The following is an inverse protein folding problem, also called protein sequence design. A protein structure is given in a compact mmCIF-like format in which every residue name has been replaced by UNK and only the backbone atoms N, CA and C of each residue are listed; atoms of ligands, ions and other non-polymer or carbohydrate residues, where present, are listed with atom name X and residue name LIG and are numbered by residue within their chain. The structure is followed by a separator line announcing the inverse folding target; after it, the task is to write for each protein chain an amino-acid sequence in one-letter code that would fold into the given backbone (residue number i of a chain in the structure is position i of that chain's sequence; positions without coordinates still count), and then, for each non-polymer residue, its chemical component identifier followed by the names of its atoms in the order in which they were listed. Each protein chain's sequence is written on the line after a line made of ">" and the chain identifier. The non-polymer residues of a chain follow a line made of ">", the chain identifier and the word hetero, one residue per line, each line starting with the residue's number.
data_IF_179563290263
#
_entry.id   IF_179563290263
#
_cell.length_a   1.000
_cell.length_b   1.000
_cell.length_c   1.000
_cell.angle_alpha   90.00
_cell.angle_beta   90.00
_cell.angle_gamma   90.00
#
_symmetry.space_group_name_H-M   'P 1'
#
loop_
_entity.id
_entity.type
_entity.pdbx_description
1 polymer ?
#
# COMPACT_ATOMS: atom_id res chain seq x y z
N UNK A 1 25.68 35.37 -24.01
CA UNK A 1 25.33 34.96 -25.29
C UNK A 1 25.36 33.47 -25.30
N UNK A 2 24.24 33.27 -25.57
CA UNK A 2 23.88 31.19 -25.64
C UNK A 2 24.30 30.89 -26.78
N UNK A 3 24.67 29.66 -27.13
CA UNK A 3 24.46 29.21 -28.63
C UNK A 3 22.85 28.58 -28.66
N UNK A 4 22.72 28.05 -29.65
CA UNK A 4 21.00 27.68 -30.09
C UNK A 4 20.70 25.87 -30.20
N UNK A 5 19.66 25.54 -29.81
CA UNK A 5 19.24 24.05 -29.72
C UNK A 5 19.18 23.76 -31.61
N UNK A 6 20.02 22.80 -31.89
CA UNK A 6 19.59 22.40 -33.10
C UNK A 6 18.53 21.33 -33.06
N UNK A 7 18.01 21.12 -34.32
CA UNK A 7 16.82 19.90 -34.48
C UNK A 7 17.46 19.05 -34.95
N UNK A 8 18.61 18.01 -35.09
CA UNK A 8 18.47 17.40 -35.65
C UNK A 8 19.53 16.40 -35.45
N UNK A 9 18.98 15.77 -34.15
CA UNK A 9 19.39 14.67 -33.52
C UNK A 9 18.32 13.60 -32.66
N UNK A 10 17.40 13.73 -33.52
CA UNK A 10 15.94 12.65 -33.58
C UNK A 10 15.46 12.15 -34.32
N UNK A 11 15.91 11.93 -35.31
CA UNK A 11 15.77 10.76 -37.14
C UNK A 11 16.99 10.36 -36.89
N UNK A 12 18.25 10.26 -36.15
CA UNK A 12 19.40 9.34 -35.98
C UNK A 12 19.09 8.34 -35.24
N UNK A 13 17.70 7.84 -34.17
CA UNK A 13 17.43 6.71 -33.42
C UNK A 13 16.35 5.77 -33.57
N UNK A 14 16.05 6.20 -34.72
CA UNK A 14 14.42 5.52 -35.38
C UNK A 14 14.32 3.97 -36.20
N UNK A 15 16.52 3.94 -36.83
CA UNK A 15 16.46 2.86 -37.96
C UNK A 15 16.64 1.35 -37.59
N UNK A 16 16.85 1.60 -35.90
CA UNK A 16 17.77 0.28 -35.26
C UNK A 16 16.49 -0.77 -35.00
N UNK A 17 15.17 -1.03 -35.56
CA UNK A 17 14.33 -1.78 -35.25
C UNK A 17 13.14 -2.47 -36.17
N UNK A 18 13.86 -2.20 -37.29
CA UNK A 18 13.20 -3.13 -38.10
C UNK A 18 13.78 -4.27 -39.28
N UNK A 19 13.78 -5.59 -38.88
CA UNK A 19 14.21 -6.52 -38.84
C UNK A 19 12.83 -7.46 -39.38
N UNK A 20 12.96 -7.63 -41.10
CA UNK A 20 11.70 -8.30 -41.57
C UNK A 20 12.80 -8.59 -43.08
N UNK A 21 13.45 -10.04 -42.57
CA UNK A 21 14.41 -10.09 -44.12
C UNK A 21 13.28 -11.51 -44.82
N UNK A 22 13.36 -11.42 -45.65
CA UNK A 22 12.75 -12.43 -47.10
C UNK A 22 11.99 -14.11 -47.08
N UNK A 23 11.60 -14.04 -47.17
CA UNK A 23 10.93 -15.60 -47.87
C UNK A 23 11.44 -16.01 -48.78
N UNK A 24 11.91 -17.65 -49.04
CA UNK A 24 11.66 -18.21 -50.47
C UNK A 24 10.54 -18.95 -50.51
N UNK A 25 9.58 -19.23 -51.40
CA UNK A 25 8.61 -19.98 -52.07
C UNK A 25 8.91 -21.91 -52.21
N UNK A 26 8.81 -22.43 -52.08
CA UNK A 26 8.28 -23.26 -53.13
C UNK A 26 7.37 -24.59 -52.69
N UNK A 27 6.13 -24.88 -53.62
CA UNK A 27 5.31 -26.00 -53.41
C UNK A 27 4.41 -26.89 -52.68
N UNK A 28 2.93 -26.65 -52.98
CA UNK A 28 2.31 -27.36 -52.61
C UNK A 28 2.11 -29.20 -53.01
N UNK A 29 1.70 -29.86 -52.04
CA UNK A 29 0.91 -30.67 -52.59
C UNK A 29 -0.54 -31.12 -51.62
N UNK A 30 -1.86 -30.80 -52.91
CA UNK A 30 -3.01 -31.45 -52.87
C UNK A 30 -3.29 -32.23 -51.59
N UNK A 31 -4.87 -32.21 -51.43
CA UNK A 31 -5.85 -32.44 -50.16
C UNK A 31 -5.30 -34.07 -50.29
N UNK A 32 -6.01 -35.13 -49.63
CA UNK A 32 -6.45 -36.42 -49.50
C UNK A 32 -7.38 -36.73 -47.82
N UNK A 33 -8.44 -36.82 -48.13
CA UNK A 33 -9.54 -37.26 -46.91
C UNK A 33 -9.02 -38.81 -46.15
N UNK A 34 -9.34 -38.86 -45.18
CA UNK A 34 -9.62 -40.20 -44.62
C UNK A 34 -8.49 -40.47 -43.96
N UNK A 35 -8.42 -40.48 -42.56
CA UNK A 35 -8.83 -41.69 -41.45
C UNK A 35 -8.06 -41.48 -40.05
N UNK A 36 -9.27 -41.48 -39.08
CA UNK A 36 -9.22 -41.30 -37.40
C UNK A 36 -8.48 -42.80 -37.22
N UNK A 37 -7.54 -43.48 -36.25
CA UNK A 37 -8.04 -43.35 -34.80
C UNK A 37 -7.03 -43.13 -33.75
N UNK A 38 -8.15 -42.52 -32.50
CA UNK A 38 -7.31 -42.72 -31.08
C UNK A 38 -6.69 -41.52 -30.61
N UNK A 39 -7.34 -41.30 -29.54
CA UNK A 39 -7.06 -40.29 -28.21
C UNK A 39 -5.86 -40.84 -27.34
N UNK A 40 -4.90 -39.66 -27.36
CA UNK A 40 -4.22 -39.01 -26.31
C UNK A 40 -4.87 -38.33 -25.50
N UNK A 41 -5.38 -38.62 -24.48
CA UNK A 41 -5.86 -37.29 -24.12
C UNK A 41 -4.55 -36.02 -23.24
N UNK A 42 -4.75 -34.99 -22.86
CA UNK A 42 -3.60 -34.70 -22.46
C UNK A 42 -4.03 -34.73 -21.05
N UNK A 43 -2.46 -35.33 -20.39
CA UNK A 43 -2.54 -35.72 -18.97
C UNK A 43 -2.93 -34.18 -18.32
N UNK A 44 -4.03 -33.86 -17.83
CA UNK A 44 -4.30 -32.72 -16.90
C UNK A 44 -3.48 -32.70 -15.76
N UNK A 45 -2.87 -31.62 -15.50
CA UNK A 45 -1.42 -31.79 -14.79
C UNK A 45 -2.83 -30.78 -13.39
N UNK A 46 -3.83 -31.77 -12.88
CA UNK A 46 -4.62 -31.59 -11.94
C UNK A 46 -3.97 -31.35 -10.72
N UNK A 47 -2.39 -32.11 -10.60
CA UNK A 47 -2.24 -32.31 -9.44
C UNK A 47 -1.43 -31.01 -8.64
N UNK A 48 -0.83 -29.92 -9.63
CA UNK A 48 0.32 -29.10 -9.07
C UNK A 48 -0.57 -27.53 -8.68
N UNK A 49 -1.91 -27.71 -9.41
CA UNK A 49 -2.70 -26.49 -8.81
C UNK A 49 -3.22 -26.56 -7.63
N UNK A 50 -3.80 -27.68 -7.34
CA UNK A 50 -4.32 -28.16 -5.96
C UNK A 50 -3.62 -27.66 -4.49
N UNK A 51 -2.36 -28.60 -4.85
CA UNK A 51 -1.42 -28.16 -3.83
C UNK A 51 -0.77 -26.87 -3.76
N UNK A 52 -0.55 -26.05 -4.44
CA UNK A 52 -0.42 -24.71 -4.45
C UNK A 52 -1.91 -23.73 -3.87
N UNK A 53 -2.82 -23.95 -4.17
CA UNK A 53 -3.39 -23.20 -3.83
C UNK A 53 -3.82 -23.37 -2.08
N UNK A 54 -3.63 -24.71 -1.70
CA UNK A 54 -3.37 -25.46 -0.17
C UNK A 54 -2.23 -24.46 0.10
N UNK A 55 -0.96 -24.53 0.17
CA UNK A 55 -0.26 -24.05 0.57
C UNK A 55 -0.45 -22.71 0.74
N UNK A 56 -0.74 -21.94 -0.30
CA UNK A 56 -1.33 -20.15 -0.17
C UNK A 56 -2.27 -20.05 0.83
N UNK A 57 -3.51 -20.91 1.17
CA UNK A 57 -4.64 -21.43 2.28
C UNK A 57 -4.05 -21.22 3.36
N UNK A 58 -3.39 -22.15 3.14
CA UNK A 58 -2.33 -22.36 4.84
C UNK A 58 -1.46 -20.71 5.39
N UNK A 59 -1.04 -20.57 4.22
CA UNK A 59 0.26 -19.32 4.58
C UNK A 59 -0.76 -17.96 5.25
N UNK A 60 -1.76 -17.84 3.98
CA UNK A 60 -3.00 -17.06 4.36
C UNK A 60 -3.73 -16.95 5.81
N UNK A 61 -3.49 -18.63 6.38
CA UNK A 61 -4.20 -18.48 7.20
C UNK A 61 -3.58 -18.48 8.88
N UNK A 62 -2.12 -18.51 8.47
CA UNK A 62 -1.01 -18.44 9.11
C UNK A 62 -0.40 -16.93 9.62
N UNK A 63 -0.99 -16.09 8.28
CA UNK A 63 -0.78 -14.60 8.63
C UNK A 63 -1.35 -13.83 9.46
N UNK A 64 -2.54 -14.05 9.06
CA UNK A 64 -3.90 -14.43 9.67
C UNK A 64 -4.01 -14.31 11.15
N UNK A 65 -3.77 -15.89 11.80
CA UNK A 65 -3.28 -15.79 13.13
C UNK A 65 -2.04 -15.36 13.39
N UNK A 66 -1.07 -14.75 12.77
CA UNK A 66 -0.62 -13.80 13.23
C UNK A 66 -0.76 -12.25 13.57
N UNK A 67 -1.75 -11.79 12.44
CA UNK A 67 -2.32 -10.72 12.50
C UNK A 67 -3.09 -10.16 13.63
N UNK A 68 -3.91 -11.21 13.63
CA UNK A 68 -4.81 -10.95 14.71
C UNK A 68 -4.78 -12.07 16.05
N UNK A 69 -3.89 -11.48 17.56
CA UNK A 69 -4.35 -11.94 18.51
C UNK A 69 -4.96 -11.35 19.91
N UNK A 70 -5.60 -12.27 20.53
CA UNK A 70 -6.38 -11.88 21.69
C UNK A 70 -7.72 -11.15 21.12
N UNK A 71 -8.02 -11.03 19.75
CA UNK A 71 -9.30 -10.65 19.45
C UNK A 71 -8.44 -9.03 19.26
N UNK A 72 -7.48 -9.14 18.74
CA UNK A 72 -6.88 -7.81 18.04
C UNK A 72 -6.10 -7.69 17.30
N UNK A 73 -5.94 -6.56 16.42
CA UNK A 73 -5.30 -6.14 15.70
C UNK A 73 -3.34 -6.49 15.97
N UNK A 74 -2.73 -7.09 15.89
CA UNK A 74 -1.57 -7.34 16.20
C UNK A 74 -0.33 -7.17 14.77
N UNK A 75 -0.41 -5.84 14.74
CA UNK A 75 0.81 -5.27 13.95
C UNK A 75 1.71 -4.50 14.00
N UNK A 76 2.57 -4.33 13.48
CA UNK A 76 4.20 -3.24 13.75
C UNK A 76 3.60 -2.16 12.70
N UNK A 77 4.42 -0.89 13.08
CA UNK A 77 4.12 0.02 12.09
C UNK A 77 5.67 0.20 10.81
N UNK A 78 5.43 0.30 10.24
CA UNK A 78 6.55 1.22 9.39
C UNK A 78 5.80 2.37 8.68
N UNK A 79 6.67 3.78 9.43
CA UNK A 79 6.18 4.80 9.43
C UNK A 79 7.57 5.64 8.48
N UNK A 80 6.60 6.34 7.30
CA UNK A 80 7.62 7.15 6.50
C UNK A 80 7.39 8.87 6.89
N UNK A 81 8.34 9.39 6.92
CA UNK A 81 8.08 10.84 6.72
C UNK A 81 8.80 11.45 5.42
N UNK A 82 7.63 12.59 4.75
CA UNK A 82 8.27 13.55 4.13
C UNK A 82 7.49 15.01 4.05
N UNK A 83 8.58 15.42 3.83
CA UNK A 83 8.80 17.22 3.71
C UNK A 83 8.39 17.15 2.43
N UNK A 84 7.57 18.17 2.37
CA UNK A 84 6.96 18.45 0.56
C UNK A 84 7.30 17.43 -0.94
N UNK A 85 6.69 16.75 -0.35
CA UNK A 85 7.19 15.10 -0.96
C UNK A 85 8.47 14.28 -0.98
N UNK A 86 9.16 15.15 -0.20
CA UNK A 86 10.48 14.42 -0.39
C UNK A 86 10.20 13.67 1.28
N UNK A 87 11.59 12.19 0.94
CA UNK A 87 11.03 11.40 2.56
C UNK A 87 12.24 11.52 3.14
N UNK A 88 12.25 11.86 4.51
CA UNK A 88 13.41 12.82 4.89
C UNK A 88 13.16 11.51 6.59
N UNK A 89 12.15 10.84 6.87
CA UNK A 89 12.42 9.83 8.01
C UNK A 89 11.82 8.94 7.51
N UNK A 90 12.45 7.54 8.02
CA UNK A 90 11.58 6.28 7.89
C UNK A 90 12.01 5.43 9.78
N UNK A 91 11.03 5.19 10.09
CA UNK A 91 11.05 4.31 11.59
C UNK A 91 10.26 3.58 11.64
N UNK A 92 10.85 2.23 12.15
CA UNK A 92 10.42 0.86 12.16
C UNK A 92 10.04 0.77 13.84
N UNK A 93 8.29 1.11 14.31
CA UNK A 93 7.58 0.96 15.44
C UNK A 93 7.19 -0.50 15.49
N UNK A 94 8.11 -1.35 16.40
CA UNK A 94 7.86 -2.76 17.22
C UNK A 94 6.60 -2.69 18.18
N UNK A 95 6.51 -1.66 18.71
CA UNK A 95 5.21 -1.54 19.96
C UNK A 95 4.05 -2.14 19.40
N UNK A 96 3.51 -2.72 19.67
CA UNK A 96 2.46 -3.74 18.96
C UNK A 96 1.19 -2.78 19.63
N UNK A 97 1.31 -1.89 20.60
CA UNK A 97 0.05 -1.20 20.90
C UNK A 97 -0.07 0.24 20.31
N UNK A 98 0.94 0.47 19.52
CA UNK A 98 1.04 1.85 18.27
C UNK A 98 2.28 2.66 19.48
N UNK A 99 2.40 4.22 18.47
CA UNK A 99 3.62 5.20 18.31
C UNK A 99 2.55 5.81 18.77
N UNK A 100 3.63 7.06 18.82
CA UNK A 100 3.11 8.97 19.72
C UNK A 100 4.08 9.61 17.94
N UNK A 101 4.32 9.81 17.15
CA UNK A 101 4.59 10.71 16.95
C UNK A 101 5.34 12.61 17.90
N UNK A 102 6.19 12.37 17.50
CA UNK A 102 6.70 14.19 18.53
C UNK A 102 7.80 14.65 17.83
N UNK A 103 7.99 15.76 18.65
CA UNK A 103 8.96 17.13 18.02
C UNK A 103 10.07 16.98 19.13
N UNK A 104 10.46 16.07 19.55
CA UNK A 104 11.27 16.21 20.60
C UNK A 104 12.69 15.27 20.78
N UNK A 105 13.26 15.29 21.55
CA UNK A 105 14.77 14.36 21.59
C UNK A 105 13.79 13.11 21.79
N UNK A 106 14.28 11.91 21.08
CA UNK A 106 13.64 10.37 21.35
C UNK A 106 14.19 9.67 22.67
N UNK A 107 15.71 10.29 23.32
CA UNK A 107 16.24 9.79 24.42
C UNK A 107 15.80 10.52 25.85
N UNK A 108 15.21 11.87 25.44
CA UNK A 108 14.99 12.50 26.80
C UNK A 108 13.43 12.25 27.11
N UNK A 109 12.62 11.69 26.10
CA UNK A 109 11.15 11.54 26.26
C UNK A 109 10.77 9.96 26.65
N UNK A 110 10.18 9.94 27.58
CA UNK A 110 9.23 8.46 27.95
C UNK A 110 7.70 9.13 27.88
N UNK A 111 7.18 7.68 26.83
CA UNK A 111 5.64 8.21 26.58
C UNK A 111 5.12 7.86 27.88
N UNK A 112 3.66 8.46 28.49
CA UNK A 112 3.47 8.06 29.79
C UNK A 112 2.58 6.74 29.78
N UNK A 113 1.79 6.30 28.39
CA UNK A 113 1.04 5.33 28.06
C UNK A 113 2.13 3.74 27.60
N UNK A 114 3.07 4.19 27.71
CA UNK A 114 4.15 3.08 27.08
C UNK A 114 4.51 3.21 25.35
N UNK A 115 3.71 3.85 24.99
CA UNK A 115 4.02 4.04 22.80
C UNK A 115 5.20 4.14 23.26
N UNK A 116 6.02 3.52 21.35
CA UNK A 116 7.16 3.99 21.38
C UNK A 116 6.89 5.36 20.46
N UNK A 117 8.58 6.40 20.55
CA UNK A 117 7.82 7.46 20.16
C UNK A 117 8.90 7.98 18.81
N UNK A 118 8.32 8.34 17.62
CA UNK A 118 8.57 8.21 16.70
C UNK A 118 9.02 9.82 16.30
N UNK A 119 10.51 10.58 16.24
CA UNK A 119 10.88 11.75 16.37
C UNK A 119 10.69 12.49 14.90
N UNK A 120 10.13 13.82 14.75
CA UNK A 120 10.31 14.19 13.45
C UNK A 120 11.21 14.69 13.24
N UNK A 121 12.27 15.13 12.08
CA UNK A 121 13.41 15.81 11.95
C UNK A 121 12.97 17.01 12.21
N UNK A 122 13.92 17.68 12.62
CA UNK A 122 13.42 19.15 12.65
C UNK A 122 14.11 19.75 10.84
N UNK A 123 13.75 21.11 11.30
CA UNK A 123 13.41 21.82 9.60
C UNK A 123 15.03 21.86 9.05
N UNK A 124 16.33 21.74 9.84
CA UNK A 124 17.53 22.08 9.32
C UNK A 124 17.94 21.14 8.09
N UNK A 125 17.50 20.38 8.08
CA UNK A 125 17.57 19.78 6.64
C UNK A 125 17.11 20.20 5.56
N UNK A 126 15.81 21.07 5.48
CA UNK A 126 15.39 21.77 4.30
C UNK A 126 16.00 22.94 3.65
N UNK A 127 16.74 23.04 2.45
CA UNK A 127 17.11 24.10 2.04
C UNK A 127 16.02 25.61 1.58
N UNK A 128 14.96 25.11 1.12
CA UNK A 128 14.13 26.12 1.45
C UNK A 128 13.84 27.09 2.70
N UNK A 129 14.67 28.34 2.75
CA UNK A 129 14.23 28.83 3.95
C UNK A 129 12.88 29.15 4.20
N UNK A 130 11.94 29.68 3.22
CA UNK A 130 10.35 29.58 3.72
C UNK A 130 9.69 28.40 4.08
N UNK A 131 10.19 27.64 3.17
CA UNK A 131 9.28 25.85 3.89
C UNK A 131 10.13 25.60 4.91
N UNK A 132 11.00 25.86 5.14
CA UNK A 132 12.00 25.42 6.68
C UNK A 132 11.18 26.29 7.77
N UNK A 133 10.36 27.32 7.51
CA UNK A 133 10.05 28.43 8.47
C UNK A 133 8.63 27.85 8.98
N UNK A 134 8.12 27.08 7.95
CA UNK A 134 6.61 27.21 8.00
C UNK A 134 6.49 25.62 8.38
N UNK A 135 7.00 24.73 7.87
CA UNK A 135 7.53 23.36 9.04
C UNK A 135 8.00 23.75 10.42
N UNK A 136 8.92 24.60 10.89
CA UNK A 136 8.88 24.85 12.26
C UNK A 136 7.99 25.53 13.07
N UNK A 137 7.33 25.98 12.24
CA UNK A 137 5.80 26.78 13.06
C UNK A 137 4.60 25.54 13.13
N UNK A 138 4.65 24.38 12.56
CA UNK A 138 3.87 23.23 12.44
C UNK A 138 4.29 21.96 13.95
N UNK A 139 5.46 21.91 13.83
CA UNK A 139 6.74 21.18 14.70
C UNK A 139 6.83 22.06 16.25
N UNK A 140 6.48 22.94 15.94
CA UNK A 140 6.34 23.88 17.42
C UNK A 140 4.86 23.74 18.32
N UNK A 141 3.83 23.76 17.57
CA UNK A 141 2.62 23.00 17.83
C UNK A 141 2.19 21.82 18.17
N UNK A 142 2.80 21.06 17.47
CA UNK A 142 2.46 19.70 18.04
C UNK A 142 2.35 19.43 18.93
N UNK A 143 2.79 19.91 20.26
CA UNK A 143 2.16 19.95 21.81
C UNK A 143 3.25 18.42 21.96
N UNK A 144 2.33 17.52 22.61
CA UNK A 144 2.56 15.94 22.84
C UNK A 144 2.41 15.12 21.82
N UNK A 145 2.18 15.56 20.58
CA UNK A 145 1.94 14.70 19.53
C UNK A 145 0.66 14.01 18.84
N UNK A 146 1.18 13.47 17.78
CA UNK A 146 0.14 12.60 17.18
C UNK A 146 -0.40 11.03 17.65
N UNK A 147 -0.44 10.53 18.73
CA UNK A 147 -1.02 9.29 19.00
C UNK A 147 -1.71 8.38 18.04
N UNK A 148 -0.98 7.35 17.43
CA UNK A 148 -1.62 6.06 16.71
C UNK A 148 -1.34 4.70 17.14
N UNK A 149 -2.74 4.14 18.04
CA UNK A 149 -2.99 3.09 18.15
C UNK A 149 -3.62 2.29 17.93
N UNK A 150 -3.56 0.65 18.23
CA UNK A 150 -4.56 -0.56 18.04
C UNK A 150 -5.25 -0.38 19.12
N UNK A 151 -6.58 -0.61 18.38
CA UNK A 151 -7.88 -0.92 19.58
C UNK A 151 -8.57 -1.74 18.62
N UNK A 152 -9.20 -2.88 20.07
CA UNK A 152 -9.66 -4.02 19.09
C UNK A 152 -8.65 -4.38 17.89
N UNK A 153 -10.03 -4.63 16.98
CA UNK A 153 -9.04 -4.37 15.48
C UNK A 153 -9.23 -3.66 14.64
N UNK A 154 -9.05 -2.44 14.95
CA UNK A 154 -8.68 -1.16 13.96
C UNK A 154 -7.31 -0.52 15.09
N UNK A 155 -7.41 0.91 13.71
CA UNK A 155 -6.18 1.49 14.18
C UNK A 155 -7.02 2.92 14.58
N UNK A 156 -6.97 3.59 16.02
CA UNK A 156 -7.28 4.81 16.47
C UNK A 156 -6.28 5.81 16.22
N UNK A 157 -6.29 7.38 15.86
CA UNK A 157 -5.61 8.21 16.32
C UNK A 157 -6.49 9.50 17.41
N UNK A 158 -5.43 9.90 18.02
CA UNK A 158 -5.86 11.54 18.68
C UNK A 158 -4.68 12.45 18.40
N UNK A 159 -4.81 13.56 18.53
CA UNK A 159 -4.15 14.76 18.20
C UNK A 159 -3.49 15.47 20.27
N UNK A 160 -2.51 16.00 20.32
CA UNK A 160 -2.82 16.18 21.53
C UNK A 160 -1.58 17.29 21.69
N UNK A 161 -1.84 18.37 20.45
CA UNK A 161 -1.05 19.41 20.03
C UNK A 161 -2.24 20.47 19.65
N UNK A 162 -1.74 21.76 19.22
CA UNK A 162 -2.37 22.71 18.58
C UNK A 162 -2.30 22.57 16.81
N UNK A 163 -1.17 22.09 16.79
CA UNK A 163 -1.43 21.32 15.39
C UNK A 163 -2.13 20.58 14.50
N UNK A 164 -3.04 20.87 13.77
CA UNK A 164 -4.31 20.31 13.04
C UNK A 164 -3.70 18.86 12.65
N UNK A 165 -4.14 17.78 12.53
CA UNK A 165 -3.77 16.34 11.77
C UNK A 165 -5.07 16.04 11.24
N UNK A 166 -4.64 16.01 9.90
CA UNK A 166 -5.72 15.02 9.00
C UNK A 166 -5.17 13.96 8.13
N UNK A 167 -6.36 13.07 7.67
CA UNK A 167 -5.85 11.68 7.32
C UNK A 167 -6.43 10.97 6.25
N UNK A 168 -5.96 9.87 5.85
CA UNK A 168 -6.71 9.55 4.84
C UNK A 168 -6.07 8.15 4.52
N UNK A 169 -6.78 7.02 3.83
CA UNK A 169 -5.94 5.34 3.60
C UNK A 169 -5.68 5.62 2.19
N UNK A 170 -5.57 6.85 1.21
CA UNK A 170 -4.69 6.89 0.05
C UNK A 170 -4.36 8.37 0.19
N UNK A 171 -2.77 8.59 -0.13
CA UNK A 171 -2.51 9.33 -0.57
C UNK A 171 -2.40 10.15 -2.56
N UNK A 172 -3.50 9.64 -2.86
CA UNK A 172 -4.09 9.94 -3.85
C UNK A 172 -5.73 10.14 -3.64
N UNK A 173 -6.12 10.78 -2.69
CA UNK A 173 -7.23 10.84 -1.98
C UNK A 173 -7.65 12.24 -3.05
N UNK A 174 -8.67 11.87 -3.74
CA UNK A 174 -9.52 13.63 -4.22
C UNK A 174 -10.64 13.83 -3.61
N UNK A 175 -11.55 13.44 -2.86
CA UNK A 175 -12.63 13.35 -2.48
C UNK A 175 -12.43 14.92 -1.90
N UNK A 176 -11.34 15.98 -1.74
CA UNK A 176 -11.49 17.09 -1.43
C UNK A 176 -12.31 17.20 -0.15
N UNK A 177 -12.58 15.89 0.89
CA UNK A 177 -13.35 16.39 2.00
C UNK A 177 -12.20 16.14 3.35
N UNK A 178 -12.13 17.01 3.97
CA UNK A 178 -10.50 16.98 4.56
C UNK A 178 -11.13 16.20 5.89
N UNK A 179 -10.27 15.48 6.64
CA UNK A 179 -10.88 14.29 7.90
C UNK A 179 -9.71 14.21 8.65
N UNK A 180 -10.04 15.35 9.76
CA UNK A 180 -9.28 16.04 10.97
C UNK A 180 -9.97 14.88 11.80
N UNK A 181 -8.30 15.03 12.81
CA UNK A 181 -7.99 13.79 13.69
C UNK A 181 -8.21 14.63 14.64
N UNK A 182 -9.57 13.97 15.57
CA UNK A 182 -9.79 14.75 17.00
C UNK A 182 -8.51 14.70 17.92
N UNK A 183 -8.98 15.99 18.62
CA UNK A 183 -8.10 16.43 19.87
C UNK A 183 -8.03 15.82 20.70
N UNK A 184 -7.73 14.83 21.42
CA UNK A 184 -7.53 14.34 23.16
C UNK A 184 -8.40 13.08 22.78
N UNK A 185 -9.46 13.14 22.22
CA UNK A 185 -10.30 11.87 22.23
C UNK A 185 -9.81 10.94 20.82
N UNK A 186 -9.66 9.65 20.99
CA UNK A 186 -9.01 8.86 19.74
C UNK A 186 -10.14 8.42 19.53
N UNK A 187 -10.14 8.61 17.46
CA UNK A 187 -11.30 7.74 17.16
C UNK A 187 -10.60 6.63 16.20
N UNK A 188 -11.57 6.13 15.94
CA UNK A 188 -10.93 4.68 14.77
C UNK A 188 -11.08 5.34 13.81
N UNK A 189 -9.80 5.11 13.06
CA UNK A 189 -9.50 5.82 11.17
C UNK A 189 -9.68 4.64 10.12
N UNK A 190 -9.02 3.08 10.90
CA UNK A 190 -9.69 2.47 9.68
C UNK A 190 -9.38 0.91 10.65
N UNK A 191 -9.95 -0.12 9.96
CA UNK A 191 -10.72 -1.10 10.83
C UNK A 191 -10.08 -2.32 9.68
N UNK A 192 -9.71 -3.79 10.89
CA UNK A 192 -9.82 -4.98 9.63
C UNK A 192 -10.51 -5.25 9.14
N UNK A 193 -12.36 -5.06 9.58
CA UNK A 193 -13.20 -5.17 8.91
C UNK A 193 -13.07 -4.85 7.70
N UNK A 194 -12.73 -3.10 7.41
CA UNK A 194 -12.66 -2.93 6.18
C UNK A 194 -11.56 -3.26 5.30
N UNK A 195 -10.75 -3.29 5.64
CA UNK A 195 -9.22 -4.29 4.99
C UNK A 195 -10.07 -5.57 4.09
N UNK A 196 -10.41 -6.44 5.37
CA UNK A 196 -11.35 -7.74 4.66
C UNK A 196 -12.08 -7.88 3.83
N UNK A 197 -12.96 -7.02 4.07
CA UNK A 197 -14.30 -6.33 2.88
C UNK A 197 -13.81 -6.25 1.81
N UNK A 198 -12.47 -5.25 1.27
CA UNK A 198 -11.70 -4.94 0.58
C UNK A 198 -11.04 -6.01 -0.35
N UNK A 199 -10.48 -6.65 0.70
CA UNK A 199 -9.92 -7.77 -0.05
C UNK A 199 -10.79 -8.66 -0.81
N UNK A 200 -11.56 -9.56 -0.08
CA UNK A 200 -13.18 -9.73 -0.86
C UNK A 200 -13.10 -9.40 -1.84
N UNK A 201 -13.41 -7.93 -2.24
CA UNK A 201 -13.87 -7.36 -3.57
C UNK A 201 -13.18 -6.95 -4.27
N UNK A 202 -11.27 -7.06 -3.73
CA UNK A 202 -10.26 -7.12 -5.01
C UNK A 202 -10.47 -8.15 -5.22
N UNK A 203 -10.45 -9.78 -4.91
CA UNK A 203 -10.36 -11.49 -5.73
C UNK A 203 -10.94 -11.52 -6.24
N UNK A 204 -12.14 -10.74 -6.34
CA UNK A 204 -13.82 -11.04 -6.77
C UNK A 204 -13.26 -9.62 -8.28
N UNK A 205 -12.35 -9.40 -8.47
CA UNK A 205 -12.59 -8.12 -9.27
C UNK A 205 -13.22 -6.86 -9.60
N UNK A 206 -14.13 -6.37 -8.04
CA UNK A 206 -14.94 -6.01 -8.42
C UNK A 206 -14.90 -4.77 -7.80
N UNK A 207 -13.57 -4.47 -6.78
CA UNK A 207 -13.16 -3.44 -6.35
C UNK A 207 -11.55 -3.19 -6.84
N UNK A 208 -10.96 -2.04 -6.26
CA UNK A 208 -9.45 -2.27 -5.92
C UNK A 208 -9.06 -2.57 -5.06
N UNK A 209 -7.96 -2.69 -4.76
CA UNK A 209 -6.99 -3.22 -3.47
C UNK A 209 -7.43 -2.53 -2.36
N UNK A 210 -7.57 -3.08 -1.00
CA UNK A 210 -7.76 -2.47 -0.13
C UNK A 210 -6.49 -1.80 0.24
N UNK A 211 -6.26 -0.78 1.17
CA UNK A 211 -5.27 0.16 1.57
C UNK A 211 -4.95 -0.46 2.68
N UNK A 212 -3.68 -0.67 3.18
CA UNK A 212 -2.86 -0.95 4.09
C UNK A 212 -1.91 0.25 4.85
N UNK A 213 -2.41 0.90 4.37
CA UNK A 213 -1.96 2.17 4.90
C UNK A 213 -2.52 3.32 5.48
N UNK A 214 -2.28 4.17 6.82
CA UNK A 214 -2.66 5.32 6.71
C UNK A 214 -1.91 6.43 6.26
N UNK A 215 -2.58 7.67 5.49
CA UNK A 215 -1.77 8.97 5.59
C UNK A 215 -1.76 9.63 6.23
N UNK A 216 -1.04 10.77 7.05
CA UNK A 216 -1.37 11.74 8.23
C UNK A 216 -0.82 12.84 6.75
N UNK A 217 -1.48 14.19 6.98
CA UNK A 217 -1.34 15.73 6.75
C UNK A 217 -1.10 16.31 7.95
N UNK A 218 0.21 16.73 8.85
CA UNK A 218 0.24 17.86 9.86
C UNK A 218 0.10 19.10 9.34
N UNK A 219 -0.48 19.90 10.07
CA UNK A 219 -0.33 21.89 9.46
C UNK A 219 -1.50 21.96 8.56
N UNK A 220 -1.90 20.88 7.95
CA UNK A 220 -2.66 21.18 6.22
C UNK A 220 -3.42 20.22 6.35
N UNK A 221 -4.62 20.71 5.43
CA UNK A 221 -6.12 20.04 5.34
C UNK A 221 -5.95 18.69 4.57
N UNK A 222 -5.89 17.78 5.00
CA UNK A 222 -5.85 16.40 4.12
C UNK A 222 -7.56 15.53 4.09
N UNK A 223 -7.86 15.18 2.87
CA UNK A 223 -7.39 15.37 1.73
C UNK A 223 -7.52 16.98 1.30
N UNK A 224 -6.87 17.28 0.23
CA UNK A 224 -6.91 18.89 -0.14
C UNK A 224 -8.43 19.38 -0.74
N UNK A 225 -8.63 20.15 -0.70
CA UNK A 225 -10.23 20.75 -0.51
C UNK A 225 -9.77 21.63 -2.23
N UNK A 226 -8.76 22.14 -2.53
CA UNK A 226 -8.06 22.80 -3.55
C UNK A 226 -7.64 21.86 -4.61
N UNK A 227 -7.91 20.30 -4.22
CA UNK A 227 -7.24 19.90 -4.82
C UNK A 227 -5.50 19.68 -5.16
N UNK A 228 -5.16 20.45 -4.14
CA UNK A 228 -3.24 19.97 -4.01
C UNK A 228 -3.04 18.51 -4.12
N UNK A 229 -1.83 18.57 -4.62
CA UNK A 229 -1.38 16.60 -4.54
C UNK A 229 -0.42 17.15 -3.17
N UNK A 230 -0.20 15.52 -2.67
CA UNK A 230 0.58 15.42 -1.60
C UNK A 230 1.84 15.93 -1.46
N UNK A 231 2.54 15.58 -2.58
CA UNK A 231 3.75 16.19 -2.83
C UNK A 231 3.97 17.70 -2.25
N UNK A 232 2.70 18.51 -2.41
CA UNK A 232 3.09 20.29 -1.76
C UNK A 232 2.90 20.24 -0.39
N UNK A 233 2.40 19.35 0.57
CA UNK A 233 2.11 19.43 1.53
C UNK A 233 3.78 19.39 2.50
N UNK A 234 3.74 20.38 3.57
CA UNK A 234 4.64 20.47 4.40
C UNK A 234 5.23 19.52 4.97
N UNK A 235 4.33 18.43 5.51
CA UNK A 235 4.78 17.37 6.06
C UNK A 235 3.58 16.28 6.21
N UNK A 236 4.05 15.16 5.41
CA UNK A 236 3.12 13.90 5.67
C UNK A 236 3.80 12.98 6.18
N UNK A 237 3.01 12.25 6.70
CA UNK A 237 3.34 10.53 7.09
C UNK A 237 2.35 9.53 6.21
N UNK A 238 3.25 8.75 6.06
CA UNK A 238 2.69 7.42 5.88
C UNK A 238 2.73 6.24 6.67
N UNK A 239 1.50 5.70 7.04
CA UNK A 239 2.30 4.55 8.38
C UNK A 239 1.13 3.70 7.83
N UNK A 240 2.13 2.65 7.25
CA UNK A 240 2.34 1.11 7.31
C UNK A 240 1.57 0.30 7.95
N UNK A 241 0.56 -0.37 8.19
CA UNK A 241 0.31 -1.36 9.17
C UNK A 241 1.21 -2.82 7.99
N UNK A 242 1.86 -3.40 8.73
CA UNK A 242 2.65 -4.77 8.15
C UNK A 242 2.01 -5.67 8.75
N UNK A 243 1.15 -6.19 9.18
CA UNK A 243 0.84 -7.36 9.38
C UNK A 243 -0.76 -7.38 8.03
N UNK A 244 -1.02 -6.23 7.24
CA UNK A 244 -2.13 -5.70 6.61
C UNK A 244 -1.56 -6.04 5.41
N UNK A 245 -0.41 -5.49 5.29
CA UNK A 245 0.31 -5.42 3.90
C UNK A 245 0.83 -7.18 3.84
N UNK A 246 0.91 -7.60 4.65
CA UNK A 246 1.46 -9.32 4.59
C UNK A 246 0.72 -9.87 3.54
N UNK A 247 -0.81 -9.57 4.75
CA UNK A 247 -1.99 -10.34 4.25
C UNK A 247 -2.52 -10.02 2.55
N UNK A 248 -2.18 -8.95 2.48
CA UNK A 248 -2.51 -8.33 1.12
C UNK A 248 -1.39 -9.53 0.08
N UNK A 249 0.16 -9.36 0.44
CA UNK A 249 0.59 -10.12 -0.34
C UNK A 249 0.64 -11.27 -0.68
N UNK A 250 0.35 -12.37 0.50
CA UNK A 250 -0.05 -13.72 0.68
C UNK A 250 -1.32 -13.58 -0.47
N UNK A 251 -2.38 -12.64 -0.32
CA UNK A 251 -4.04 -12.50 -1.21
C UNK A 251 -3.02 -12.23 -2.62
N UNK A 252 -2.32 -11.64 -3.05
CA UNK A 252 -1.78 -11.40 -4.64
C UNK A 252 -0.82 -12.54 -4.68
N UNK A 253 -0.20 -12.95 -4.09
CA UNK A 253 1.03 -14.05 -4.49
C UNK A 253 0.55 -15.28 -5.39
N UNK A 254 -1.25 -15.37 -4.56
CA UNK A 254 -2.05 -16.37 -5.24
C UNK A 254 -1.76 -16.11 -6.91
N UNK A 255 -1.67 -15.08 -7.41
CA UNK A 255 -2.05 -14.97 -8.85
C UNK A 255 -0.81 -14.60 -9.79
N UNK A 256 0.15 -14.52 -9.00
CA UNK A 256 1.46 -14.35 -9.57
C UNK A 256 2.54 -15.57 -10.19
N UNK A 257 1.54 -16.94 -9.94
CA UNK A 257 2.91 -17.91 -10.35
C UNK A 257 2.47 -18.50 -11.89
N UNK A 258 1.58 -17.90 -12.86
CA UNK A 258 1.14 -18.36 -14.33
C UNK A 258 2.31 -17.40 -14.94
N UNK A 259 3.60 -16.49 -14.33
CA UNK A 259 4.81 -16.03 -15.20
C UNK A 259 5.30 -17.00 -16.33
N UNK A 260 4.42 -18.35 -17.16
CA UNK A 260 4.77 -18.79 -18.15
C UNK A 260 3.32 -18.20 -19.20
N UNK A 261 3.69 -17.17 -19.63
CA UNK A 261 2.77 -16.80 -20.65
C UNK A 261 2.86 -15.44 -21.29
N UNK A 262 2.86 -15.24 -22.33
CA UNK A 262 3.28 -13.64 -23.15
C UNK A 262 1.60 -13.14 -23.28
N UNK A 263 1.15 -12.55 -22.21
CA UNK A 263 0.10 -10.96 -21.98
C UNK A 263 0.10 -10.80 -20.86
N UNK A 264 0.61 -9.58 -20.83
CA UNK A 264 0.61 -8.83 -18.83
C UNK A 264 -1.02 -8.33 -18.77
N UNK A 265 -1.93 -8.99 -18.16
CA UNK A 265 -2.90 -9.39 -17.55
C UNK A 265 -2.59 -9.97 -16.00
N UNK A 266 -2.13 -8.97 -15.13
CA UNK A 266 -2.24 -9.35 -13.78
C UNK A 266 -3.83 -10.01 -12.90
N UNK A 267 -4.15 -11.11 -13.41
CA UNK A 267 -5.77 -11.33 -13.05
C UNK A 267 -5.21 -12.10 -11.67
N UNK A 268 -5.50 -11.73 -10.51
CA UNK A 268 -5.83 -12.23 -9.62
C UNK A 268 -6.13 -13.65 -9.24
N UNK A 269 -5.23 -14.24 -9.21
CA UNK A 269 -6.16 -16.05 -9.31
C UNK A 269 -7.59 -16.17 -8.73
N UNK A 270 -8.81 -16.96 -9.00
CA UNK A 270 -9.45 -17.07 -8.32
C UNK A 270 -9.37 -18.38 -7.63
N UNK A 271 -8.96 -18.10 -5.88
CA UNK A 271 -8.36 -18.88 -5.08
C UNK A 271 -9.71 -19.00 -4.40
N UNK A 272 -11.05 -20.14 -4.59
CA UNK A 272 -12.32 -20.36 -4.10
C UNK A 272 -11.97 -20.18 -2.38
N UNK A 273 -10.71 -21.36 -2.43
CA UNK A 273 -10.69 -21.86 -0.83
C UNK A 273 -10.74 -20.48 0.15
N UNK A 274 -9.51 -19.72 -0.56
CA UNK A 274 -8.99 -18.45 0.07
C UNK A 274 -10.44 -17.83 0.35
N UNK A 275 -11.02 -17.32 -0.76
CA UNK A 275 -12.22 -16.43 -0.90
C UNK A 275 -13.25 -16.99 0.16
N UNK A 276 -13.77 -18.22 0.75
CA UNK A 276 -14.69 -18.89 1.34
C UNK A 276 -13.83 -18.63 3.33
N UNK A 277 -12.61 -18.37 3.02
CA UNK A 277 -12.30 -18.04 4.35
C UNK A 277 -12.51 -16.71 4.79
N UNK A 278 -12.16 -15.42 3.67
CA UNK A 278 -12.79 -14.38 3.49
C UNK A 278 -14.02 -14.14 4.12
N UNK A 279 -15.18 -14.62 3.49
CA UNK A 279 -15.89 -14.39 4.18
C UNK A 279 -16.59 -14.70 5.56
N UNK A 280 -15.96 -16.41 5.71
CA UNK A 280 -16.05 -16.59 7.84
C UNK A 280 -15.17 -15.75 8.41
N UNK A 281 -14.44 -14.84 8.08
CA UNK A 281 -13.41 -13.81 8.99
C UNK A 281 -15.13 -12.78 8.62
N UNK A 282 -14.82 -12.32 7.57
CA UNK A 282 -15.98 -11.12 7.62
C UNK A 282 -17.48 -11.25 8.47
N UNK A 283 -17.72 -12.64 8.33
CA UNK A 283 -19.00 -12.77 9.27
C UNK A 283 -19.00 -12.78 10.78
N UNK A 284 -17.55 -13.31 11.13
CA UNK A 284 -17.28 -12.84 12.35
C UNK A 284 -17.42 -11.52 13.13
N UNK A 285 -16.99 -10.63 12.23
CA UNK A 285 -16.80 -8.93 12.47
C UNK A 285 -17.94 -8.25 12.54
N UNK A 286 -19.36 -8.61 12.39
CA UNK A 286 -20.26 -8.29 13.04
C UNK A 286 -21.18 -9.10 13.83
N UNK A 287 -20.72 -10.16 14.07
CA UNK A 287 -21.32 -10.44 15.37
C UNK A 287 -20.98 -9.65 17.39
#
# INVERSE_FOLDING_TARGET
>A
MSPPLNQSTLEECLEELNICGPQPDVARPVCSLFETPQAEQPAVCVGVGLELEQQQLEEFKAGMSRAVVDDRLATQFHVTVYFRGVRVHEHEVTNPRGFRVVWTDPYAAVDPEGLELVSLPGPELLLDQGQARLTRRILEKLGAGLEVTVQGRGVRAARWGDTHAFWSLSRFDRSGQPREVPKERGEELYSMGEFIRGLIGFMEQKAESPAYSVWFCLGEKWPDPDQRPWEKKLIMLEVVLTSLQMLKMLAVQGGASSLQSESVDLQVSDNPSLLSHLYSLESMDFS
#
